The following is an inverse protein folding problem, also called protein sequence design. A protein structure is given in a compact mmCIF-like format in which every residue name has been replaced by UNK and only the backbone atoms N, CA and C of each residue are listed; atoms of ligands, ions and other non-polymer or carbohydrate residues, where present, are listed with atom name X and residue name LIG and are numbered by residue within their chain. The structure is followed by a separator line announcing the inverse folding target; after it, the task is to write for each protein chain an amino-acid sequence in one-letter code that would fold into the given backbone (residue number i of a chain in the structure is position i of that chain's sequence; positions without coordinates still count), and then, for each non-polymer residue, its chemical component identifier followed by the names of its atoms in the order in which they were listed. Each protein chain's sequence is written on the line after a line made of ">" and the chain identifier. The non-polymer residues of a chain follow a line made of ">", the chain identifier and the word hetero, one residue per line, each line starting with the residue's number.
data_IF_241577029716
#
_entry.id   IF_241577029716
#
_cell.length_a   1.000
_cell.length_b   1.000
_cell.length_c   1.000
_cell.angle_alpha   90.00
_cell.angle_beta   90.00
_cell.angle_gamma   90.00
#
_symmetry.space_group_name_H-M   'P 1'
#
loop_
_entity.id
_entity.type
_entity.pdbx_description
1 polymer ?
2 polymer ?
3 polymer ?
4 polymer ?
5 polymer ?
6 polymer ?
7 non-polymer ?
8 water ?
#
loop_
_entity_poly.entity_id
_entity_poly.type
_entity_poly.pdbx_seq_one_letter_code
_entity_poly.pdbx_strand_id
3 'polydeoxyribonucleotide' '(DT)(DC)(DA)(DG)(DA)(DC)(DT)(DT)(DG)(DT)(DC)(DC)(DA)(DC)' ?
4 'polydeoxyribonucleotide' '(DT)(DC)(DT)(DG)(DA)(DC)(DT)(DC)(DC)(DT)(DG)(DT)(DG)(DG)' ?
5 'polydeoxyribonucleotide' '(DG)(DG)(DG)(DA)(DG)(DT)(DC)(DA)(DG)(DA)' ?
6 'polydeoxyribonucleotide' '(DA)(DC)(DA)(DA)(DG)(DT)(DC)(DT)(DG)(DA)' ?
#
# COMPACT_ATOMS: atom_id res chain seq x y z
N UNK A 1 -23.56 -13.51 -6.68
CA UNK A 1 -22.92 -12.32 -7.24
C UNK A 1 -23.23 -11.06 -6.45
N UNK A 2 -22.55 -10.89 -5.32
CA UNK A 2 -22.71 -9.69 -4.52
C UNK A 2 -21.95 -8.53 -5.16
N UNK A 3 -22.69 -7.49 -5.54
CA UNK A 3 -22.08 -6.32 -6.18
C UNK A 3 -21.53 -5.34 -5.14
N UNK A 4 -20.33 -4.83 -5.37
CA UNK A 4 -19.65 -4.01 -4.37
C UNK A 4 -19.74 -2.51 -4.63
N UNK A 5 -19.75 -1.74 -3.54
CA UNK A 5 -19.80 -0.29 -3.60
C UNK A 5 -18.59 0.30 -4.31
N UNK A 6 -18.85 1.23 -5.22
CA UNK A 6 -17.80 1.79 -6.09
C UNK A 6 -16.73 2.54 -5.29
N UNK A 7 -17.14 3.23 -4.23
CA UNK A 7 -16.18 3.94 -3.40
C UNK A 7 -15.32 2.98 -2.60
N UNK A 8 -15.90 1.84 -2.24
CA UNK A 8 -15.18 0.80 -1.52
C UNK A 8 -14.15 0.13 -2.41
N UNK A 9 -14.51 -0.10 -3.67
CA UNK A 9 -13.61 -0.70 -4.64
C UNK A 9 -12.44 0.23 -4.97
N UNK A 10 -12.72 1.52 -5.04
CA UNK A 10 -11.67 2.51 -5.32
C UNK A 10 -10.63 2.57 -4.20
N UNK A 11 -11.09 2.57 -2.95
CA UNK A 11 -10.17 2.58 -1.83
C UNK A 11 -9.38 1.27 -1.79
N UNK A 12 -10.08 0.15 -2.00
CA UNK A 12 -9.48 -1.17 -1.90
C UNK A 12 -8.42 -1.38 -2.97
N UNK A 13 -8.70 -0.93 -4.19
CA UNK A 13 -7.76 -1.04 -5.29
C UNK A 13 -6.44 -0.35 -4.97
N UNK A 14 -6.54 0.77 -4.24
CA UNK A 14 -5.35 1.50 -3.83
C UNK A 14 -4.54 0.72 -2.83
N UNK A 15 -5.24 0.14 -1.84
CA UNK A 15 -4.59 -0.65 -0.81
C UNK A 15 -4.03 -1.95 -1.37
N UNK A 16 -4.68 -2.47 -2.41
CA UNK A 16 -4.24 -3.71 -3.04
C UNK A 16 -2.98 -3.47 -3.86
N UNK A 17 -2.93 -2.35 -4.56
CA UNK A 17 -1.75 -2.00 -5.34
C UNK A 17 -0.55 -1.73 -4.44
N UNK A 18 -0.82 -1.40 -3.18
CA UNK A 18 0.24 -1.10 -2.23
C UNK A 18 0.69 -2.32 -1.45
N UNK A 19 -0.20 -2.86 -0.60
CA UNK A 19 0.15 -3.95 0.29
C UNK A 19 -0.44 -5.30 -0.13
N UNK A 20 -1.19 -5.30 -1.24
CA UNK A 20 -1.85 -6.52 -1.67
C UNK A 20 -1.01 -7.39 -2.59
N UNK A 21 -1.58 -8.52 -2.99
CA UNK A 21 -0.89 -9.43 -3.90
C UNK A 21 -1.84 -10.37 -4.62
N UNK A 22 -1.63 -10.51 -5.92
CA UNK A 22 -2.41 -11.42 -6.74
C UNK A 22 -1.49 -12.55 -7.20
N UNK A 23 -1.71 -13.74 -6.67
CA UNK A 23 -0.77 -14.84 -6.84
C UNK A 23 -1.31 -16.03 -7.62
N UNK A 24 -0.63 -16.37 -8.72
CA UNK A 24 -0.95 -17.56 -9.49
C UNK A 24 0.15 -18.60 -9.27
N UNK A 25 -0.24 -19.77 -8.78
CA UNK A 25 0.74 -20.80 -8.44
C UNK A 25 0.50 -22.13 -9.15
N UNK A 26 1.58 -22.73 -9.63
CA UNK A 26 1.52 -24.07 -10.21
C UNK A 26 2.00 -25.07 -9.17
N UNK A 27 1.06 -25.79 -8.56
CA UNK A 27 1.41 -26.74 -7.51
C UNK A 27 1.39 -28.17 -8.03
N UNK A 28 2.39 -28.97 -7.63
CA UNK A 28 2.48 -30.37 -8.06
C UNK A 28 1.50 -31.26 -7.32
N UNK A 29 0.97 -32.27 -8.01
CA UNK A 29 0.05 -33.22 -7.41
C UNK A 29 -0.02 -34.53 -8.19
N UNK A 30 0.44 -35.61 -7.59
CA UNK A 30 0.56 -36.90 -8.27
C UNK A 30 -0.78 -37.51 -8.66
N UNK A 31 -1.81 -37.28 -7.85
CA UNK A 31 -3.13 -37.85 -8.13
C UNK A 31 -3.78 -37.19 -9.33
N UNK A 32 -3.36 -35.96 -9.63
CA UNK A 32 -3.95 -35.18 -10.70
C UNK A 32 -3.43 -35.62 -12.08
N UNK A 33 -4.23 -35.37 -13.11
CA UNK A 33 -3.96 -35.80 -14.47
C UNK A 33 -2.58 -35.39 -14.99
N UNK A 34 -2.31 -34.10 -15.00
CA UNK A 34 -1.04 -33.60 -15.54
C UNK A 34 0.03 -33.39 -14.47
N UNK A 35 -0.14 -34.05 -13.33
CA UNK A 35 0.80 -33.97 -12.21
C UNK A 35 0.97 -32.56 -11.64
N UNK A 36 0.10 -31.63 -12.05
CA UNK A 36 0.19 -30.25 -11.57
C UNK A 36 -1.19 -29.59 -11.48
N UNK A 37 -1.47 -28.99 -10.33
CA UNK A 37 -2.71 -28.24 -10.12
C UNK A 37 -2.42 -26.74 -10.17
N UNK A 38 -3.46 -25.94 -10.35
CA UNK A 38 -3.31 -24.49 -10.38
C UNK A 38 -4.06 -23.84 -9.23
N UNK A 39 -3.47 -22.80 -8.65
CA UNK A 39 -4.11 -22.08 -7.57
C UNK A 39 -3.95 -20.57 -7.69
N UNK A 40 -5.08 -19.87 -7.64
CA UNK A 40 -5.10 -18.42 -7.73
C UNK A 40 -5.44 -17.82 -6.36
N UNK A 41 -4.73 -16.76 -5.98
CA UNK A 41 -4.89 -16.19 -4.64
C UNK A 41 -4.88 -14.67 -4.61
N UNK A 42 -5.92 -14.10 -4.02
CA UNK A 42 -5.94 -12.68 -3.70
C UNK A 42 -5.49 -12.52 -2.26
N UNK A 43 -4.49 -11.67 -2.03
CA UNK A 43 -3.86 -11.58 -0.72
C UNK A 43 -3.63 -10.14 -0.29
N UNK A 44 -4.18 -9.79 0.88
CA UNK A 44 -3.90 -8.51 1.50
C UNK A 44 -3.14 -8.73 2.80
N UNK A 45 -1.96 -8.15 2.91
CA UNK A 45 -1.07 -8.40 4.03
C UNK A 45 -0.96 -7.19 4.96
N UNK A 46 -0.91 -7.45 6.27
CA UNK A 46 -0.72 -6.40 7.25
C UNK A 46 -0.27 -7.03 8.57
N UNK A 47 0.47 -6.28 9.38
CA UNK A 47 0.94 -6.81 10.66
C UNK A 47 -0.25 -7.12 11.57
N UNK A 48 -0.06 -8.06 12.48
CA UNK A 48 -1.15 -8.55 13.33
C UNK A 48 -1.69 -7.44 14.23
N UNK A 49 -0.86 -6.46 14.53
CA UNK A 49 -1.27 -5.31 15.32
C UNK A 49 -2.49 -4.62 14.71
N UNK A 50 -2.58 -4.64 13.39
CA UNK A 50 -3.72 -4.06 12.70
C UNK A 50 -4.60 -5.11 12.03
N UNK A 51 -4.71 -6.28 12.66
CA UNK A 51 -5.51 -7.36 12.12
C UNK A 51 -6.98 -6.98 11.93
N UNK A 52 -7.45 -6.06 12.76
CA UNK A 52 -8.84 -5.61 12.71
C UNK A 52 -9.21 -5.04 11.33
N UNK A 53 -8.25 -4.38 10.71
CA UNK A 53 -8.43 -3.83 9.37
C UNK A 53 -8.71 -4.96 8.38
N UNK A 54 -8.04 -6.10 8.58
CA UNK A 54 -8.28 -7.27 7.74
C UNK A 54 -9.58 -7.96 8.12
N UNK A 55 -9.98 -7.84 9.40
CA UNK A 55 -11.23 -8.42 9.86
C UNK A 55 -12.43 -7.70 9.24
N UNK A 56 -12.30 -6.38 9.08
CA UNK A 56 -13.35 -5.60 8.42
C UNK A 56 -13.47 -6.01 6.95
N UNK A 57 -12.33 -6.25 6.32
CA UNK A 57 -12.29 -6.60 4.91
C UNK A 57 -13.06 -7.88 4.61
N UNK A 58 -13.02 -8.83 5.53
CA UNK A 58 -13.75 -10.09 5.37
C UNK A 58 -15.26 -9.83 5.38
N UNK A 59 -15.70 -9.05 6.36
CA UNK A 59 -17.10 -8.68 6.48
C UNK A 59 -17.59 -7.91 5.26
N UNK A 60 -16.72 -7.07 4.73
CA UNK A 60 -17.07 -6.22 3.59
C UNK A 60 -17.16 -7.01 2.29
N UNK A 61 -16.19 -7.88 2.05
CA UNK A 61 -16.19 -8.73 0.86
C UNK A 61 -17.17 -9.88 1.04
N UNK A 62 -17.36 -10.30 2.30
CA UNK A 62 -18.30 -11.36 2.61
C UNK A 62 -17.66 -12.73 2.62
N UNK A 63 -16.68 -12.93 1.75
CA UNK A 63 -16.00 -14.20 1.62
C UNK A 63 -14.52 -14.02 1.92
N UNK A 64 -13.85 -15.10 2.32
CA UNK A 64 -12.42 -15.06 2.63
C UNK A 64 -12.12 -15.43 4.06
N UNK A 65 -10.84 -15.28 4.45
CA UNK A 65 -10.42 -15.62 5.80
C UNK A 65 -9.14 -14.87 6.16
N UNK A 66 -8.85 -14.80 7.45
CA UNK A 66 -7.62 -14.16 7.92
C UNK A 66 -6.72 -15.15 8.66
N UNK A 67 -5.50 -15.30 8.17
CA UNK A 67 -4.55 -16.25 8.75
C UNK A 67 -3.38 -15.54 9.42
N UNK A 68 -2.92 -16.10 10.52
CA UNK A 68 -1.80 -15.53 11.28
C UNK A 68 -0.59 -16.44 11.31
N UNK A 69 0.58 -15.84 11.16
CA UNK A 69 1.85 -16.56 11.30
C UNK A 69 2.95 -15.56 11.59
N UNK A 70 3.52 -15.65 12.78
CA UNK A 70 4.54 -14.70 13.19
C UNK A 70 3.91 -13.40 13.68
N UNK A 71 4.38 -12.28 13.15
CA UNK A 71 3.87 -10.98 13.55
C UNK A 71 3.01 -10.35 12.46
N UNK A 72 2.57 -11.17 11.52
CA UNK A 72 1.84 -10.66 10.35
C UNK A 72 0.57 -11.45 10.07
N UNK A 73 -0.52 -10.73 9.79
CA UNK A 73 -1.78 -11.36 9.41
C UNK A 73 -2.04 -11.18 7.92
N UNK A 74 -2.95 -11.98 7.37
CA UNK A 74 -3.22 -11.97 5.94
C UNK A 74 -4.67 -12.31 5.63
N UNK A 75 -5.31 -11.50 4.81
CA UNK A 75 -6.59 -11.88 4.22
C UNK A 75 -6.29 -12.65 2.94
N UNK A 76 -7.02 -13.73 2.72
CA UNK A 76 -6.83 -14.52 1.51
C UNK A 76 -8.10 -15.08 0.91
N UNK A 77 -8.12 -15.17 -0.41
CA UNK A 77 -9.26 -15.69 -1.13
C UNK A 77 -8.75 -16.49 -2.33
N UNK A 78 -9.04 -17.79 -2.33
CA UNK A 78 -8.66 -18.67 -3.42
C UNK A 78 -9.86 -19.42 -4.01
N UNK A 79 -11.02 -19.25 -3.40
CA UNK A 79 -12.23 -19.87 -3.90
C UNK A 79 -12.57 -19.25 -5.27
N UNK A 80 -12.48 -20.08 -6.30
CA UNK A 80 -12.52 -19.61 -7.69
C UNK A 80 -13.75 -18.76 -8.06
N UNK A 81 -14.94 -19.22 -7.70
CA UNK A 81 -16.17 -18.50 -8.06
C UNK A 81 -16.28 -17.10 -7.42
N UNK A 82 -16.14 -17.00 -6.09
CA UNK A 82 -16.20 -15.65 -5.51
C UNK A 82 -15.02 -14.77 -5.94
N UNK A 83 -13.87 -15.40 -6.17
CA UNK A 83 -12.68 -14.67 -6.58
C UNK A 83 -12.87 -14.03 -7.96
N UNK A 84 -13.46 -14.78 -8.88
CA UNK A 84 -13.72 -14.28 -10.23
C UNK A 84 -14.70 -13.11 -10.19
N UNK A 85 -15.74 -13.25 -9.38
CA UNK A 85 -16.73 -12.19 -9.20
C UNK A 85 -16.12 -10.95 -8.57
N UNK A 86 -15.24 -11.18 -7.59
CA UNK A 86 -14.62 -10.08 -6.87
C UNK A 86 -13.59 -9.34 -7.72
N UNK A 87 -12.72 -10.10 -8.40
CA UNK A 87 -11.71 -9.50 -9.26
C UNK A 87 -12.31 -8.77 -10.46
N UNK A 88 -13.49 -9.21 -10.90
CA UNK A 88 -14.14 -8.58 -12.05
C UNK A 88 -14.50 -7.13 -11.73
N UNK A 89 -15.02 -6.91 -10.52
CA UNK A 89 -15.43 -5.58 -10.10
C UNK A 89 -14.23 -4.72 -9.70
N UNK A 90 -13.19 -5.38 -9.21
CA UNK A 90 -12.02 -4.67 -8.69
C UNK A 90 -11.04 -4.27 -9.80
N UNK A 91 -11.00 -5.06 -10.87
CA UNK A 91 -10.07 -4.85 -11.97
C UNK A 91 -10.02 -3.43 -12.57
N UNK A 92 -11.18 -2.81 -12.85
CA UNK A 92 -11.11 -1.50 -13.53
C UNK A 92 -10.44 -0.40 -12.72
N UNK A 93 -10.30 -0.59 -11.41
CA UNK A 93 -9.72 0.43 -10.55
C UNK A 93 -8.26 0.14 -10.22
N UNK A 94 -7.79 -1.05 -10.55
CA UNK A 94 -6.40 -1.41 -10.30
C UNK A 94 -5.48 -0.68 -11.27
N UNK A 95 -4.31 -0.29 -10.78
CA UNK A 95 -3.37 0.45 -11.61
C UNK A 95 -2.02 -0.24 -11.68
N UNK A 96 -1.62 -0.91 -10.61
CA UNK A 96 -0.33 -1.59 -10.58
C UNK A 96 -0.47 -3.09 -10.76
N UNK A 97 -1.65 -3.60 -10.45
CA UNK A 97 -1.90 -5.04 -10.53
C UNK A 97 -3.08 -5.36 -11.43
N UNK A 98 -3.42 -4.43 -12.33
CA UNK A 98 -4.54 -4.62 -13.24
C UNK A 98 -4.31 -5.78 -14.21
N UNK A 99 -3.07 -5.91 -14.68
CA UNK A 99 -2.72 -6.97 -15.62
C UNK A 99 -2.75 -8.34 -14.95
N UNK A 100 -2.31 -8.38 -13.69
CA UNK A 100 -2.35 -9.62 -12.91
C UNK A 100 -3.79 -10.08 -12.73
N UNK A 101 -4.68 -9.14 -12.41
CA UNK A 101 -6.09 -9.44 -12.20
C UNK A 101 -6.74 -10.02 -13.45
N UNK A 102 -6.49 -9.38 -14.60
CA UNK A 102 -7.06 -9.82 -15.86
C UNK A 102 -6.57 -11.21 -16.27
N UNK A 103 -5.29 -11.48 -16.05
CA UNK A 103 -4.73 -12.78 -16.35
C UNK A 103 -5.36 -13.87 -15.51
N UNK A 104 -5.56 -13.58 -14.22
CA UNK A 104 -6.23 -14.52 -13.33
C UNK A 104 -7.65 -14.79 -13.81
N UNK A 105 -8.35 -13.72 -14.20
CA UNK A 105 -9.68 -13.84 -14.77
C UNK A 105 -9.64 -14.68 -16.05
N UNK A 106 -8.57 -14.51 -16.82
CA UNK A 106 -8.40 -15.24 -18.06
C UNK A 106 -8.16 -16.72 -17.77
N UNK A 107 -7.34 -16.99 -16.76
CA UNK A 107 -7.04 -18.36 -16.37
C UNK A 107 -8.29 -19.09 -15.89
N UNK A 108 -9.07 -18.41 -15.06
CA UNK A 108 -10.29 -18.97 -14.51
C UNK A 108 -11.29 -19.34 -15.61
N UNK A 109 -11.43 -18.47 -16.60
CA UNK A 109 -12.37 -18.71 -17.69
C UNK A 109 -11.91 -19.86 -18.59
N UNK A 110 -10.60 -20.07 -18.68
CA UNK A 110 -10.06 -21.15 -19.50
C UNK A 110 -9.69 -22.36 -18.68
N UNK A 111 -10.15 -22.38 -17.43
CA UNK A 111 -9.85 -23.47 -16.51
C UNK A 111 -10.50 -24.81 -16.84
N UNK A 112 -11.83 -24.82 -17.14
CA UNK A 112 -12.44 -26.11 -17.45
C UNK A 112 -11.95 -26.72 -18.76
N UNK A 113 -11.41 -25.89 -19.64
CA UNK A 113 -10.90 -26.35 -20.92
C UNK A 113 -9.41 -26.65 -20.86
N UNK A 114 -8.83 -26.50 -19.67
CA UNK A 114 -7.41 -26.75 -19.47
C UNK A 114 -7.14 -28.16 -18.94
N UNK A 115 -8.19 -28.78 -18.41
CA UNK A 115 -8.07 -30.14 -17.88
C UNK A 115 -8.21 -31.18 -18.99
N UNK A 116 -8.17 -30.70 -20.23
CA UNK A 116 -8.35 -31.57 -21.39
C UNK A 116 -7.03 -31.97 -22.01
N UNK A 117 -6.57 -31.17 -22.98
CA UNK A 117 -5.33 -31.47 -23.69
C UNK A 117 -4.11 -30.81 -23.03
N UNK A 118 -2.99 -31.55 -23.00
CA UNK A 118 -1.73 -31.10 -22.39
C UNK A 118 -1.22 -29.79 -22.98
N UNK A 119 -1.33 -29.62 -24.30
CA UNK A 119 -0.86 -28.42 -24.97
C UNK A 119 -1.61 -27.18 -24.46
N UNK A 120 -2.90 -27.34 -24.18
CA UNK A 120 -3.71 -26.25 -23.66
C UNK A 120 -3.32 -25.93 -22.21
N UNK A 121 -3.05 -26.97 -21.44
CA UNK A 121 -2.65 -26.82 -20.04
C UNK A 121 -1.31 -26.07 -19.93
N UNK A 122 -0.41 -26.35 -20.87
CA UNK A 122 0.88 -25.67 -20.92
C UNK A 122 0.69 -24.18 -21.19
N UNK A 123 -0.28 -23.86 -22.04
CA UNK A 123 -0.56 -22.48 -22.38
C UNK A 123 -1.07 -21.71 -21.17
N UNK A 124 -1.92 -22.36 -20.38
CA UNK A 124 -2.47 -21.73 -19.18
C UNK A 124 -1.37 -21.47 -18.16
N UNK A 125 -0.43 -22.41 -18.06
CA UNK A 125 0.70 -22.26 -17.15
C UNK A 125 1.63 -21.12 -17.59
N UNK A 126 1.62 -20.83 -18.89
CA UNK A 126 2.41 -19.73 -19.42
C UNK A 126 1.84 -18.40 -18.93
N UNK A 127 0.51 -18.35 -18.80
CA UNK A 127 -0.16 -17.18 -18.25
C UNK A 127 0.23 -16.98 -16.79
N UNK A 128 0.44 -18.09 -16.08
CA UNK A 128 0.89 -18.04 -14.69
C UNK A 128 2.29 -17.45 -14.61
N UNK A 129 3.13 -17.74 -15.60
CA UNK A 129 4.47 -17.19 -15.66
C UNK A 129 4.43 -15.67 -15.76
N UNK A 130 3.56 -15.17 -16.63
CA UNK A 130 3.43 -13.74 -16.86
C UNK A 130 3.05 -13.01 -15.58
N UNK A 131 2.17 -13.62 -14.79
CA UNK A 131 1.75 -13.04 -13.52
C UNK A 131 2.93 -12.95 -12.55
N UNK A 132 3.70 -14.03 -12.47
CA UNK A 132 4.88 -14.04 -11.62
C UNK A 132 5.92 -13.06 -12.16
N UNK A 133 5.97 -12.92 -13.49
CA UNK A 133 6.87 -11.98 -14.13
C UNK A 133 6.50 -10.53 -13.84
N UNK A 134 5.19 -10.25 -13.83
CA UNK A 134 4.70 -8.92 -13.54
C UNK A 134 4.89 -8.60 -12.05
N UNK A 135 4.72 -9.61 -11.21
CA UNK A 135 4.97 -9.44 -9.79
C UNK A 135 6.46 -9.33 -9.51
N UNK A 136 6.80 -9.02 -8.25
CA UNK A 136 8.18 -9.03 -7.82
C UNK A 136 8.51 -10.41 -7.28
N UNK A 137 8.58 -11.39 -8.18
CA UNK A 137 8.82 -12.78 -7.80
C UNK A 137 10.27 -12.98 -7.39
N UNK A 138 10.47 -13.70 -6.29
CA UNK A 138 11.81 -13.92 -5.76
C UNK A 138 12.03 -15.34 -5.24
N UNK A 139 10.93 -16.05 -5.00
CA UNK A 139 11.02 -17.40 -4.43
C UNK A 139 10.24 -18.44 -5.23
N UNK A 140 10.07 -18.19 -6.52
CA UNK A 140 9.30 -19.09 -7.37
C UNK A 140 10.10 -20.33 -7.76
N UNK A 141 9.46 -21.49 -7.68
CA UNK A 141 10.11 -22.75 -8.04
C UNK A 141 9.51 -23.38 -9.29
N UNK A 142 8.23 -23.75 -9.20
CA UNK A 142 7.57 -24.46 -10.28
C UNK A 142 7.07 -23.52 -11.37
N UNK A 143 7.65 -23.64 -12.56
CA UNK A 143 7.23 -22.83 -13.70
C UNK A 143 6.55 -23.70 -14.75
N UNK A 144 6.30 -23.14 -15.91
CA UNK A 144 5.64 -23.88 -16.99
C UNK A 144 6.61 -24.86 -17.65
N UNK A 145 7.91 -24.54 -17.61
CA UNK A 145 8.92 -25.44 -18.16
C UNK A 145 9.14 -26.63 -17.23
N UNK A 146 8.81 -26.46 -15.96
CA UNK A 146 8.86 -27.56 -15.01
C UNK A 146 7.79 -28.57 -15.39
N UNK A 147 6.61 -28.07 -15.72
CA UNK A 147 5.51 -28.89 -16.19
C UNK A 147 5.89 -29.58 -17.52
N UNK A 148 6.59 -28.85 -18.36
CA UNK A 148 7.05 -29.36 -19.65
C UNK A 148 7.90 -30.62 -19.49
N UNK A 149 8.84 -30.56 -18.54
CA UNK A 149 9.74 -31.69 -18.30
C UNK A 149 8.98 -32.92 -17.79
N UNK A 150 8.01 -32.68 -16.91
CA UNK A 150 7.22 -33.77 -16.34
C UNK A 150 6.28 -34.36 -17.39
N UNK A 151 5.74 -33.50 -18.23
CA UNK A 151 4.80 -33.94 -19.27
C UNK A 151 5.43 -34.91 -20.26
N UNK A 152 6.69 -34.67 -20.61
CA UNK A 152 7.42 -35.58 -21.48
C UNK A 152 7.76 -36.87 -20.75
N UNK A 153 6.92 -37.89 -20.94
CA UNK A 153 7.10 -39.16 -20.25
C UNK A 153 6.56 -40.31 -21.08
N UNK B 1 -5.23 27.25 -4.45
CA UNK B 1 -5.66 26.02 -3.80
C UNK B 1 -6.35 25.05 -4.78
N UNK B 2 -5.65 23.99 -5.11
CA UNK B 2 -6.15 23.01 -6.08
C UNK B 2 -7.18 22.09 -5.45
N UNK B 3 -8.29 21.89 -6.16
CA UNK B 3 -9.30 20.93 -5.76
C UNK B 3 -9.03 19.60 -6.47
N UNK B 4 -9.09 18.51 -5.73
CA UNK B 4 -8.79 17.19 -6.28
C UNK B 4 -10.04 16.36 -6.47
N UNK B 5 -10.07 15.56 -7.54
CA UNK B 5 -11.18 14.68 -7.82
C UNK B 5 -11.37 13.62 -6.73
N UNK B 6 -12.62 13.31 -6.43
CA UNK B 6 -12.95 12.39 -5.34
C UNK B 6 -12.46 10.97 -5.59
N UNK B 7 -12.68 10.46 -6.80
CA UNK B 7 -12.26 9.10 -7.14
C UNK B 7 -10.74 8.98 -7.09
N UNK B 8 -10.06 10.09 -7.35
CA UNK B 8 -8.61 10.13 -7.23
C UNK B 8 -8.18 10.05 -5.77
N UNK B 9 -8.85 10.81 -4.91
CA UNK B 9 -8.53 10.80 -3.49
C UNK B 9 -8.85 9.47 -2.83
N UNK B 10 -9.89 8.80 -3.32
CA UNK B 10 -10.28 7.49 -2.79
C UNK B 10 -9.23 6.42 -3.05
N UNK B 11 -8.73 6.37 -4.27
CA UNK B 11 -7.70 5.40 -4.64
C UNK B 11 -6.41 5.71 -3.89
N UNK B 12 -6.03 6.98 -3.90
CA UNK B 12 -4.78 7.42 -3.31
C UNK B 12 -4.74 7.15 -1.81
N UNK B 13 -5.89 7.28 -1.15
CA UNK B 13 -5.99 7.02 0.28
C UNK B 13 -5.58 5.59 0.60
N UNK B 14 -6.12 4.65 -0.17
CA UNK B 14 -5.81 3.24 0.02
C UNK B 14 -4.33 2.97 -0.19
N UNK B 15 -3.76 3.58 -1.23
CA UNK B 15 -2.36 3.40 -1.55
C UNK B 15 -1.46 4.03 -0.49
N UNK B 16 -1.85 5.20 -0.01
CA UNK B 16 -1.11 5.88 1.05
C UNK B 16 -1.16 5.06 2.34
N UNK B 17 -2.34 4.55 2.69
CA UNK B 17 -2.48 3.69 3.86
C UNK B 17 -1.62 2.45 3.74
N UNK B 18 -1.32 2.06 2.51
CA UNK B 18 -0.50 0.89 2.26
C UNK B 18 0.98 1.20 2.16
N UNK B 19 1.37 1.99 1.17
CA UNK B 19 2.78 2.24 0.87
C UNK B 19 3.21 3.68 1.08
N UNK B 20 2.36 4.47 1.72
CA UNK B 20 2.67 5.86 1.96
C UNK B 20 3.12 6.12 3.38
N UNK B 21 3.45 7.37 3.68
CA UNK B 21 3.90 7.73 5.00
C UNK B 21 3.65 9.19 5.33
N UNK B 22 3.10 9.44 6.51
CA UNK B 22 2.87 10.79 6.99
C UNK B 22 3.80 11.05 8.16
N UNK B 23 4.77 11.94 7.95
CA UNK B 23 5.89 12.09 8.88
C UNK B 23 5.96 13.47 9.53
N UNK B 24 6.13 13.47 10.84
CA UNK B 24 6.39 14.69 11.60
C UNK B 24 7.76 14.57 12.25
N UNK B 25 8.60 15.59 12.06
CA UNK B 25 9.98 15.54 12.56
C UNK B 25 10.41 16.80 13.29
N UNK B 26 11.22 16.60 14.32
CA UNK B 26 11.90 17.69 15.00
C UNK B 26 13.38 17.63 14.63
N UNK B 27 13.81 18.53 13.74
CA UNK B 27 15.19 18.48 13.27
C UNK B 27 16.08 19.50 13.97
N UNK B 28 17.32 19.09 14.29
CA UNK B 28 18.33 19.98 14.90
C UNK B 28 18.70 21.09 13.95
N UNK B 29 18.51 22.33 14.39
CA UNK B 29 18.81 23.49 13.56
C UNK B 29 19.54 24.57 14.35
N UNK B 30 20.87 24.46 14.36
CA UNK B 30 21.72 25.37 15.14
C UNK B 30 21.48 26.82 14.75
N UNK B 31 21.51 27.09 13.44
CA UNK B 31 21.17 28.41 12.94
C UNK B 31 19.67 28.64 13.04
N UNK B 32 19.17 28.76 14.27
CA UNK B 32 17.74 28.91 14.51
C UNK B 32 17.42 29.54 15.84
N UNK B 33 16.13 29.67 16.14
CA UNK B 33 15.66 30.35 17.34
C UNK B 33 15.75 29.46 18.57
N UNK B 34 15.08 28.31 18.53
CA UNK B 34 15.10 27.37 19.65
C UNK B 34 15.99 26.17 19.36
N UNK B 35 16.90 26.34 18.40
CA UNK B 35 17.81 25.28 17.97
C UNK B 35 17.10 24.04 17.41
N UNK B 36 15.79 24.15 17.21
CA UNK B 36 15.01 23.03 16.68
C UNK B 36 14.04 23.45 15.58
N UNK B 37 14.15 22.78 14.44
CA UNK B 37 13.33 23.07 13.27
C UNK B 37 12.27 22.00 13.12
N UNK B 38 11.06 22.39 12.71
CA UNK B 38 9.99 21.43 12.47
C UNK B 38 9.84 21.11 10.98
N UNK B 39 9.63 19.83 10.68
CA UNK B 39 9.51 19.37 9.31
C UNK B 39 8.34 18.40 9.16
N UNK B 40 7.40 18.73 8.29
CA UNK B 40 6.28 17.85 7.99
C UNK B 40 6.44 17.30 6.58
N UNK B 41 6.21 16.00 6.43
CA UNK B 41 6.46 15.35 5.14
C UNK B 41 5.42 14.30 4.78
N UNK B 42 4.75 14.52 3.65
CA UNK B 42 3.93 13.47 3.05
C UNK B 42 4.82 12.72 2.07
N UNK B 43 4.77 11.39 2.12
CA UNK B 43 5.72 10.60 1.34
C UNK B 43 5.12 9.28 0.83
N UNK B 44 5.29 9.04 -0.46
CA UNK B 44 4.86 7.79 -1.07
C UNK B 44 6.06 7.05 -1.62
N UNK B 45 6.28 5.84 -1.11
CA UNK B 45 7.44 5.04 -1.46
C UNK B 45 7.09 4.00 -2.52
N UNK B 46 8.02 3.76 -3.44
CA UNK B 46 7.84 2.71 -4.46
C UNK B 46 9.16 2.37 -5.15
N UNK B 47 9.26 1.13 -5.64
CA UNK B 47 10.45 0.66 -6.33
C UNK B 47 10.70 1.51 -7.58
N UNK B 48 11.98 1.74 -7.88
CA UNK B 48 12.36 2.63 -8.98
C UNK B 48 11.89 2.10 -10.33
N UNK B 49 11.70 0.79 -10.42
CA UNK B 49 11.15 0.15 -11.61
C UNK B 49 9.80 0.76 -11.96
N UNK B 50 9.08 1.21 -10.94
CA UNK B 50 7.79 1.86 -11.14
C UNK B 50 7.85 3.34 -10.77
N UNK B 51 8.95 4.00 -11.11
CA UNK B 51 9.09 5.43 -10.85
C UNK B 51 8.01 6.23 -11.58
N UNK B 52 7.56 5.71 -12.72
CA UNK B 52 6.53 6.38 -13.51
C UNK B 52 5.27 6.62 -12.69
N UNK B 53 4.95 5.67 -11.83
CA UNK B 53 3.78 5.79 -10.97
C UNK B 53 3.91 6.99 -10.02
N UNK B 54 5.10 7.19 -9.47
CA UNK B 54 5.36 8.30 -8.57
C UNK B 54 5.50 9.62 -9.34
N UNK B 55 5.93 9.52 -10.59
CA UNK B 55 6.05 10.67 -11.46
C UNK B 55 4.66 11.24 -11.76
N UNK B 56 3.68 10.35 -11.89
CA UNK B 56 2.31 10.74 -12.15
C UNK B 56 1.76 11.57 -11.00
N UNK B 57 2.14 11.20 -9.78
CA UNK B 57 1.71 11.91 -8.58
C UNK B 57 2.10 13.39 -8.58
N UNK B 58 3.29 13.69 -9.08
CA UNK B 58 3.78 15.07 -9.13
C UNK B 58 2.87 15.93 -10.00
N UNK B 59 2.41 15.34 -11.10
CA UNK B 59 1.54 16.06 -12.03
C UNK B 59 0.12 16.16 -11.50
N UNK B 60 -0.36 15.10 -10.86
CA UNK B 60 -1.73 15.04 -10.36
C UNK B 60 -1.95 15.90 -9.13
N UNK B 61 -1.01 15.83 -8.18
CA UNK B 61 -1.10 16.63 -6.97
C UNK B 61 -0.75 18.08 -7.29
N UNK B 62 0.17 18.27 -8.22
CA UNK B 62 0.53 19.60 -8.67
C UNK B 62 1.83 20.08 -8.07
N UNK B 63 2.25 19.44 -6.98
CA UNK B 63 3.50 19.79 -6.32
C UNK B 63 4.24 18.52 -5.92
N UNK B 64 5.33 18.67 -5.18
CA UNK B 64 6.10 17.53 -4.71
C UNK B 64 7.21 17.14 -5.66
N UNK B 65 8.00 16.15 -5.26
CA UNK B 65 9.13 15.68 -6.05
C UNK B 65 9.30 14.17 -5.94
N UNK B 66 10.16 13.63 -6.80
CA UNK B 66 10.50 12.21 -6.75
C UNK B 66 12.02 12.04 -6.74
N UNK B 67 12.54 11.38 -5.72
CA UNK B 67 13.98 11.13 -5.63
C UNK B 67 14.28 9.65 -5.52
N UNK B 68 15.51 9.26 -5.88
CA UNK B 68 15.93 7.88 -5.83
C UNK B 68 16.87 7.64 -4.65
N UNK B 69 16.82 6.43 -4.09
CA UNK B 69 17.65 6.06 -2.96
C UNK B 69 17.86 4.56 -2.94
N UNK B 70 18.70 4.07 -3.84
CA UNK B 70 18.93 2.64 -3.98
C UNK B 70 18.06 2.07 -5.08
N UNK B 71 17.36 0.99 -4.77
CA UNK B 71 16.45 0.37 -5.74
C UNK B 71 15.04 0.89 -5.56
N UNK B 72 14.91 1.95 -4.75
CA UNK B 72 13.60 2.45 -4.36
C UNK B 72 13.50 3.97 -4.55
N UNK B 73 12.36 4.43 -5.04
CA UNK B 73 12.10 5.85 -5.18
C UNK B 73 11.00 6.30 -4.21
N UNK B 74 10.88 7.61 -4.02
CA UNK B 74 9.82 8.15 -3.16
C UNK B 74 9.26 9.45 -3.71
N UNK B 75 7.95 9.64 -3.58
CA UNK B 75 7.35 10.94 -3.78
C UNK B 75 7.51 11.74 -2.48
N UNK B 76 7.71 13.05 -2.61
CA UNK B 76 8.09 13.87 -1.47
C UNK B 76 7.39 15.22 -1.51
N UNK B 77 6.60 15.52 -0.47
CA UNK B 77 5.97 16.83 -0.34
C UNK B 77 6.15 17.37 1.08
N UNK B 78 6.78 18.53 1.20
CA UNK B 78 7.05 19.12 2.50
C UNK B 78 6.63 20.59 2.59
N UNK B 79 6.39 21.21 1.43
CA UNK B 79 5.97 22.61 1.40
C UNK B 79 4.64 22.77 2.13
N UNK B 80 4.68 23.53 3.23
CA UNK B 80 3.58 23.59 4.20
C UNK B 80 2.19 23.87 3.61
N UNK B 81 2.09 24.86 2.73
CA UNK B 81 0.78 25.28 2.25
C UNK B 81 0.09 24.31 1.29
N UNK B 82 0.79 23.83 0.24
CA UNK B 82 0.13 22.80 -0.57
C UNK B 82 -0.04 21.49 0.19
N UNK B 83 0.80 21.26 1.20
CA UNK B 83 0.67 20.06 2.04
C UNK B 83 -0.63 20.11 2.83
N UNK B 84 -0.90 21.25 3.45
CA UNK B 84 -2.11 21.46 4.21
C UNK B 84 -3.34 21.33 3.32
N UNK B 85 -3.23 21.84 2.09
CA UNK B 85 -4.32 21.77 1.13
C UNK B 85 -4.60 20.35 0.67
N UNK B 86 -3.53 19.59 0.45
CA UNK B 86 -3.65 18.22 -0.03
C UNK B 86 -4.17 17.28 1.07
N UNK B 87 -3.62 17.40 2.28
CA UNK B 87 -4.03 16.54 3.38
C UNK B 87 -5.42 16.85 3.91
N UNK B 88 -5.90 18.07 3.68
CA UNK B 88 -7.25 18.44 4.09
C UNK B 88 -8.27 17.65 3.30
N UNK B 89 -7.95 17.38 2.04
CA UNK B 89 -8.87 16.71 1.13
C UNK B 89 -8.74 15.19 1.19
N UNK B 90 -7.52 14.72 1.46
CA UNK B 90 -7.26 13.29 1.51
C UNK B 90 -7.76 12.66 2.80
N UNK B 91 -7.69 13.43 3.88
CA UNK B 91 -8.02 12.96 5.23
C UNK B 91 -9.35 12.21 5.42
N UNK B 92 -10.46 12.71 4.83
CA UNK B 92 -11.73 12.01 5.06
C UNK B 92 -11.76 10.56 4.53
N UNK B 93 -10.80 10.21 3.68
CA UNK B 93 -10.79 8.89 3.07
C UNK B 93 -9.78 7.95 3.71
N UNK B 94 -8.84 8.51 4.46
CA UNK B 94 -7.83 7.71 5.12
C UNK B 94 -8.44 6.87 6.25
N UNK B 95 -7.93 5.66 6.40
CA UNK B 95 -8.42 4.76 7.43
C UNK B 95 -7.32 4.41 8.43
N UNK B 96 -6.14 4.11 7.90
CA UNK B 96 -5.03 3.69 8.75
C UNK B 96 -4.18 4.86 9.23
N UNK B 97 -4.10 5.92 8.43
CA UNK B 97 -3.24 7.04 8.74
C UNK B 97 -4.03 8.35 8.86
N UNK B 98 -5.31 8.22 9.19
CA UNK B 98 -6.17 9.40 9.32
C UNK B 98 -5.76 10.30 10.48
N UNK B 99 -5.44 9.69 11.62
CA UNK B 99 -5.06 10.45 12.80
C UNK B 99 -3.73 11.19 12.63
N UNK B 100 -2.78 10.55 11.95
CA UNK B 100 -1.51 11.18 11.65
C UNK B 100 -1.72 12.41 10.77
N UNK B 101 -2.62 12.28 9.81
CA UNK B 101 -2.94 13.37 8.90
C UNK B 101 -3.53 14.54 9.66
N UNK B 102 -4.45 14.25 10.58
CA UNK B 102 -5.11 15.28 11.35
C UNK B 102 -4.16 16.02 12.29
N UNK B 103 -3.21 15.30 12.87
CA UNK B 103 -2.22 15.91 13.74
C UNK B 103 -1.29 16.81 12.93
N UNK B 104 -0.98 16.40 11.70
CA UNK B 104 -0.16 17.21 10.83
C UNK B 104 -0.87 18.50 10.45
N UNK B 105 -2.14 18.39 10.06
CA UNK B 105 -2.97 19.55 9.76
C UNK B 105 -3.03 20.49 10.96
N UNK B 106 -3.08 19.90 12.15
CA UNK B 106 -3.19 20.65 13.39
C UNK B 106 -1.87 21.33 13.76
N UNK B 107 -0.77 20.64 13.50
CA UNK B 107 0.57 21.20 13.73
C UNK B 107 0.83 22.38 12.79
N UNK B 108 0.45 22.21 11.52
CA UNK B 108 0.65 23.26 10.53
C UNK B 108 -0.09 24.53 10.90
N UNK B 109 -1.35 24.39 11.31
CA UNK B 109 -2.18 25.54 11.63
C UNK B 109 -1.69 26.28 12.87
N UNK B 110 -1.07 25.54 13.79
CA UNK B 110 -0.59 26.13 15.03
C UNK B 110 0.88 26.50 14.95
N UNK B 111 1.48 26.27 13.79
CA UNK B 111 2.90 26.52 13.57
C UNK B 111 3.38 27.96 13.81
N UNK B 112 2.65 28.98 13.32
CA UNK B 112 3.16 30.34 13.52
C UNK B 112 3.17 30.79 14.99
N UNK B 113 2.17 30.37 15.76
CA UNK B 113 2.10 30.76 17.18
C UNK B 113 3.09 29.96 18.01
N UNK B 114 3.63 28.90 17.43
CA UNK B 114 4.59 28.05 18.12
C UNK B 114 5.98 28.67 18.10
N UNK B 115 6.15 29.68 17.26
CA UNK B 115 7.44 30.38 17.17
C UNK B 115 7.58 31.39 18.29
N UNK B 116 6.49 31.62 19.03
CA UNK B 116 6.48 32.55 20.14
C UNK B 116 7.13 31.95 21.38
N UNK B 117 6.31 31.61 22.37
CA UNK B 117 6.81 31.01 23.61
C UNK B 117 7.31 29.59 23.37
N UNK B 118 8.36 29.20 24.10
CA UNK B 118 8.87 27.83 24.01
C UNK B 118 7.84 26.82 24.51
N UNK B 119 6.99 27.27 25.43
CA UNK B 119 5.95 26.40 25.99
C UNK B 119 4.99 25.93 24.91
N UNK B 120 4.58 26.85 24.04
CA UNK B 120 3.68 26.52 22.95
C UNK B 120 4.40 25.67 21.91
N UNK B 121 5.70 25.94 21.74
CA UNK B 121 6.53 25.18 20.80
C UNK B 121 6.67 23.73 21.26
N UNK B 122 6.95 23.55 22.54
CA UNK B 122 7.12 22.21 23.10
C UNK B 122 5.81 21.42 23.05
N UNK B 123 4.69 22.11 23.19
CA UNK B 123 3.39 21.47 23.12
C UNK B 123 3.19 20.88 21.73
N UNK B 124 3.59 21.66 20.72
CA UNK B 124 3.50 21.22 19.34
C UNK B 124 4.46 20.04 19.09
N UNK B 125 5.59 20.06 19.79
CA UNK B 125 6.56 18.98 19.71
C UNK B 125 5.97 17.67 20.24
N UNK B 126 5.07 17.77 21.21
CA UNK B 126 4.41 16.59 21.77
C UNK B 126 3.43 16.01 20.75
N UNK B 127 2.94 16.87 19.86
CA UNK B 127 2.03 16.43 18.81
C UNK B 127 2.83 15.68 17.76
N UNK B 128 4.10 16.05 17.61
CA UNK B 128 5.02 15.34 16.74
C UNK B 128 5.28 13.93 17.28
N UNK B 129 5.33 13.83 18.61
CA UNK B 129 5.53 12.55 19.28
C UNK B 129 4.40 11.58 18.97
N UNK B 130 3.17 12.07 19.03
CA UNK B 130 1.99 11.24 18.83
C UNK B 130 1.95 10.67 17.41
N UNK B 131 2.40 11.45 16.44
CA UNK B 131 2.45 11.00 15.05
C UNK B 131 3.42 9.83 14.91
N UNK B 132 4.58 9.97 15.54
CA UNK B 132 5.58 8.91 15.53
C UNK B 132 5.05 7.66 16.23
N UNK B 133 4.24 7.87 17.26
CA UNK B 133 3.64 6.76 18.01
C UNK B 133 2.65 5.98 17.14
N UNK B 134 1.87 6.71 16.34
CA UNK B 134 0.87 6.09 15.47
C UNK B 134 1.50 5.39 14.27
N UNK B 135 2.67 5.87 13.85
CA UNK B 135 3.43 5.18 12.81
C UNK B 135 4.19 4.01 13.41
N UNK B 136 4.87 3.24 12.57
CA UNK B 136 5.74 2.18 13.04
C UNK B 136 7.16 2.74 13.22
N UNK B 137 7.30 3.65 14.17
CA UNK B 137 8.58 4.31 14.41
C UNK B 137 9.61 3.32 14.92
N UNK B 138 10.80 3.36 14.34
CA UNK B 138 11.85 2.41 14.67
C UNK B 138 13.18 3.10 14.96
N UNK B 139 13.46 4.16 14.22
CA UNK B 139 14.73 4.85 14.34
C UNK B 139 14.57 6.35 14.65
N UNK B 140 13.94 6.64 15.78
CA UNK B 140 13.70 8.03 16.17
C UNK B 140 14.70 8.51 17.21
N UNK B 141 15.20 9.72 17.02
CA UNK B 141 16.18 10.28 17.96
C UNK B 141 15.62 11.50 18.69
N UNK B 142 15.43 12.59 17.95
CA UNK B 142 14.98 13.84 18.53
C UNK B 142 13.50 13.81 18.88
N UNK B 143 13.18 14.00 20.14
CA UNK B 143 11.79 14.05 20.58
C UNK B 143 11.54 15.35 21.33
N UNK B 144 10.39 15.45 21.98
CA UNK B 144 10.04 16.63 22.74
C UNK B 144 10.96 16.81 23.94
N UNK B 145 11.41 15.70 24.50
CA UNK B 145 12.33 15.73 25.64
C UNK B 145 13.73 16.14 25.21
N UNK B 146 14.06 15.86 23.94
CA UNK B 146 15.35 16.25 23.39
C UNK B 146 15.36 17.77 23.20
N UNK B 147 14.16 18.33 23.04
CA UNK B 147 14.02 19.78 22.90
C UNK B 147 14.01 20.44 24.27
N UNK B 148 13.29 19.85 25.21
CA UNK B 148 13.18 20.37 26.56
C UNK B 148 14.53 20.44 27.26
N UNK B 149 15.36 19.42 27.04
CA UNK B 149 16.69 19.36 27.66
C UNK B 149 17.57 20.50 27.18
N UNK B 150 17.49 20.80 25.88
CA UNK B 150 18.27 21.88 25.30
C UNK B 150 17.66 23.23 25.66
N UNK B 151 16.35 23.26 25.83
CA UNK B 151 15.63 24.48 26.15
C UNK B 151 15.73 24.88 27.63
N UNK B 152 15.66 23.89 28.51
CA UNK B 152 15.79 24.16 29.94
C UNK B 152 17.21 24.56 30.32
N UNK B 153 18.18 24.15 29.50
CA UNK B 153 19.57 24.54 29.72
C UNK B 153 19.75 26.04 29.50
N UNK B 154 18.92 26.60 28.61
CA UNK B 154 18.97 28.03 28.31
C UNK B 154 18.30 28.83 29.42
#
# INVERSE_FOLDING_TARGET
>A
NTKYNKEFLLYLAGFVDSDGSIIAQIKPNQSVKFKHRLQLTFDVTQKTQRRWFLDKLVDEIGVGYVADSGSVSKYRLSEIKPLHNFLTQLQPFLKLKQKQANLVLKIIEQLPSAKESPDKFLEVCTWVDQIAALNDSKTRKTTSETVRAVLDS
>B
NTKYNKEFLLYLAGFVDGDGSIIAQIKPNQSGKFKHKLSLTFKVTQKTQRRWFLDKLVDEIGVGYVYDSGSVSNYYLSEIKPLHNFLTQLQPFLKLKQKQANLVLKIIEQLPSAKESPDKFLEVCTWVDQVAALNDSKTRKTTSETVRAVLDSL
#
